data_IF_766582444239
#
_entry.id   IF_766582444239
#
_cell.length_a   1.000
_cell.length_b   1.000
_cell.length_c   1.000
_cell.angle_alpha   90.00
_cell.angle_beta   90.00
_cell.angle_gamma   90.00
#
_symmetry.space_group_name_H-M   'P 1'
#
loop_
_entity.id
_entity.type
_entity.pdbx_description
1 polymer ?
#
# COMPACT_ATOMS: atom_id res chain seq x y z
N UNK A 1 25.06 17.74 -3.85
CA UNK A 1 26.46 18.01 -3.41
C UNK A 1 26.99 17.44 -4.05
N UNK A 2 28.07 17.79 -4.96
CA UNK A 2 28.86 17.09 -5.66
C UNK A 2 30.38 17.02 -4.75
N UNK A 3 30.54 15.62 -4.22
CA UNK A 3 31.37 14.88 -3.58
C UNK A 3 32.52 14.29 -3.80
N UNK A 4 33.85 14.57 -3.92
CA UNK A 4 34.97 14.02 -4.93
C UNK A 4 35.66 13.55 -3.43
N UNK A 5 35.24 12.76 -2.67
CA UNK A 5 35.95 12.28 -1.28
C UNK A 5 36.55 11.20 -1.81
N UNK A 6 37.68 10.95 -0.88
CA UNK A 6 38.32 9.68 -0.80
C UNK A 6 37.66 8.00 -0.66
N UNK A 7 37.95 7.41 -1.36
CA UNK A 7 37.05 5.83 -1.00
C UNK A 7 36.86 5.59 0.18
N UNK A 8 37.26 5.51 1.05
CA UNK A 8 36.97 5.39 2.26
C UNK A 8 36.93 6.32 2.83
N UNK A 9 36.31 7.51 2.62
CA UNK A 9 35.29 8.70 3.53
C UNK A 9 34.08 7.50 4.17
N UNK A 10 33.33 7.75 4.83
CA UNK A 10 32.00 7.70 5.66
C UNK A 10 31.32 8.94 5.61
N UNK A 11 30.32 8.79 4.86
CA UNK A 11 29.40 9.87 5.49
C UNK A 11 28.13 9.25 6.06
N UNK A 12 28.14 9.53 7.30
CA UNK A 12 26.77 9.25 8.03
C UNK A 12 25.64 10.31 8.54
N UNK A 13 24.59 9.84 7.91
CA UNK A 13 23.27 10.48 8.76
C UNK A 13 23.03 9.54 10.15
N UNK A 14 23.27 10.09 11.54
CA UNK A 14 22.75 8.97 12.64
C UNK A 14 22.23 10.12 13.54
N UNK A 15 21.07 9.50 13.93
CA UNK A 15 20.27 10.32 15.04
C UNK A 15 19.18 11.55 14.67
N UNK A 16 19.10 11.52 13.25
CA UNK A 16 18.95 12.95 12.26
C UNK A 16 17.48 13.21 12.25
N UNK A 17 16.27 13.35 12.90
CA UNK A 17 15.36 14.42 12.45
C UNK A 17 15.01 15.36 11.38
N UNK A 18 14.58 14.95 10.34
CA UNK A 18 14.14 16.02 9.08
C UNK A 18 12.33 16.59 9.52
N UNK A 19 12.53 17.79 9.77
CA UNK A 19 11.16 18.32 9.89
C UNK A 19 10.19 18.23 8.40
N UNK A 20 11.59 18.58 7.72
CA UNK A 20 10.83 18.56 6.05
C UNK A 20 11.32 17.39 5.31
N UNK A 21 11.25 17.21 4.11
CA UNK A 21 11.67 15.92 2.95
C UNK A 21 13.43 16.17 3.05
N UNK A 22 14.29 15.30 2.95
CA UNK A 22 15.62 15.38 2.39
C UNK A 22 15.68 15.57 0.80
N UNK A 23 16.59 16.08 0.18
CA UNK A 23 17.28 16.17 -1.18
C UNK A 23 18.39 15.54 -1.17
N UNK A 24 18.53 14.48 -1.86
CA UNK A 24 19.74 14.09 -2.19
C UNK A 24 19.81 13.66 -3.25
N UNK A 25 18.86 13.70 -4.31
CA UNK A 25 18.84 13.19 -5.66
C UNK A 25 19.68 13.37 -6.57
N UNK A 26 20.47 14.34 -5.91
CA UNK A 26 21.00 15.35 -7.57
C UNK A 26 22.80 14.88 -6.60
N UNK A 27 22.88 14.11 -5.51
CA UNK A 27 24.21 14.19 -4.78
C UNK A 27 24.69 13.26 -5.43
N UNK A 28 26.29 12.97 -5.66
CA UNK A 28 27.20 12.12 -6.08
C UNK A 28 27.96 11.65 -4.84
N UNK A 29 27.69 10.12 -4.26
CA UNK A 29 28.62 10.03 -3.36
C UNK A 29 29.59 9.02 -3.76
N UNK A 30 31.06 9.08 -3.76
CA UNK A 30 31.66 8.60 -4.03
C UNK A 30 32.51 7.40 -3.23
N UNK A 31 31.85 7.37 -2.31
CA UNK A 31 32.47 6.58 -0.94
C UNK A 31 30.95 6.26 0.12
N UNK A 32 31.33 5.65 1.11
CA UNK A 32 30.50 4.70 1.63
C UNK A 32 29.30 5.67 2.21
N UNK A 33 28.23 5.74 1.96
CA UNK A 33 26.89 6.33 2.70
C UNK A 33 26.10 5.70 3.84
N UNK A 34 25.88 6.37 4.56
CA UNK A 34 24.99 5.89 5.81
C UNK A 34 24.11 6.20 6.32
N UNK A 35 22.89 5.64 6.85
CA UNK A 35 21.46 6.10 7.51
C UNK A 35 21.23 5.12 8.73
N UNK A 36 21.11 6.03 9.84
CA UNK A 36 21.27 5.18 11.46
C UNK A 36 19.68 5.70 11.93
N UNK A 37 18.54 5.55 12.39
CA UNK A 37 17.47 5.98 13.08
C UNK A 37 17.26 7.41 12.47
N UNK A 38 17.07 7.42 11.33
CA UNK A 38 16.76 9.04 10.37
C UNK A 38 15.20 8.80 10.66
N UNK A 39 14.78 9.78 10.89
CA UNK A 39 13.05 10.51 10.83
C UNK A 39 12.76 11.57 9.81
N UNK A 40 11.65 11.34 9.42
CA UNK A 40 10.91 12.64 8.23
C UNK A 40 9.83 12.88 8.46
N UNK A 41 9.63 13.69 9.37
CA UNK A 41 7.88 14.26 9.67
C UNK A 41 7.39 14.18 8.39
N UNK A 42 7.60 15.27 7.67
CA UNK A 42 6.89 16.02 6.78
C UNK A 42 7.42 14.82 5.27
N UNK A 43 7.06 13.64 5.15
CA UNK A 43 7.02 13.26 4.28
C UNK A 43 7.03 13.78 2.53
N UNK A 44 5.98 14.77 2.12
CA UNK A 44 5.67 15.91 1.28
C UNK A 44 5.83 17.15 1.85
N UNK A 45 7.06 17.75 2.34
CA UNK A 45 7.56 19.06 2.82
C UNK A 45 6.66 20.18 1.91
N UNK A 46 5.62 21.16 3.19
CA UNK A 46 5.04 22.18 2.62
C UNK A 46 5.81 23.06 1.75
N UNK A 47 7.45 23.53 2.09
CA UNK A 47 8.44 23.92 1.35
C UNK A 47 8.63 23.36 0.06
N UNK A 48 7.18 22.75 -0.74
CA UNK A 48 8.17 22.00 -1.74
C UNK A 48 9.25 22.56 -2.71
N UNK A 49 8.82 24.17 -2.92
CA UNK A 49 9.88 24.97 -3.85
C UNK A 49 11.48 24.99 -3.80
N UNK A 50 11.65 24.58 -2.20
CA UNK A 50 13.41 24.27 -2.17
C UNK A 50 14.03 23.31 -2.87
N UNK A 51 12.92 22.22 -3.18
CA UNK A 51 13.41 20.80 -4.07
C UNK A 51 13.37 20.82 -5.39
N UNK A 52 12.39 22.12 -5.92
CA UNK A 52 12.34 22.47 -7.22
C UNK A 52 13.61 22.13 -8.02
N UNK A 53 14.47 23.72 -7.79
CA UNK A 53 15.85 23.82 -8.67
C UNK A 53 17.14 24.27 -7.25
N UNK A 54 18.05 24.32 -8.42
CA UNK A 54 19.85 24.60 -7.58
C UNK A 54 18.98 25.82 -6.79
N UNK A 55 18.49 27.22 -7.13
CA UNK A 55 18.48 27.89 -7.00
C UNK A 55 17.68 28.41 -5.96
N UNK A 56 17.84 29.34 -4.58
CA UNK A 56 17.42 29.48 -3.78
C UNK A 56 16.59 30.87 -4.00
N UNK A 57 16.27 31.01 -5.09
CA UNK A 57 15.19 32.14 -5.34
C UNK A 57 14.15 31.58 -5.51
N UNK A 58 12.71 32.41 -5.04
CA UNK A 58 11.67 32.24 -5.49
C UNK A 58 11.38 32.43 -6.93
N UNK A 59 11.31 31.93 -7.57
CA UNK A 59 10.50 32.09 -8.85
C UNK A 59 9.81 31.49 -9.20
N UNK A 60 8.24 32.24 -9.51
CA UNK A 60 6.89 32.22 -9.17
C UNK A 60 6.82 31.34 -10.26
N UNK A 61 7.56 30.16 -10.88
CA UNK A 61 7.07 29.28 -11.50
C UNK A 61 7.31 28.30 -10.74
N UNK A 62 6.56 27.75 -9.52
CA UNK A 62 6.53 26.42 -8.58
C UNK A 62 6.00 25.21 -9.15
N UNK A 63 6.68 24.53 -9.60
CA UNK A 63 6.84 23.16 -10.17
C UNK A 63 7.14 22.12 -9.57
N UNK A 64 5.70 22.11 -8.64
CA UNK A 64 5.55 20.86 -7.81
C UNK A 64 5.80 19.52 -8.12
N UNK A 65 5.65 19.26 -9.55
CA UNK A 65 6.01 17.92 -10.02
C UNK A 65 7.73 17.42 -9.67
N UNK A 66 8.66 18.59 -10.36
CA UNK A 66 9.60 18.54 -10.46
C UNK A 66 10.40 18.59 -8.96
N UNK A 67 9.85 19.28 -8.05
CA UNK A 67 10.19 18.79 -6.78
C UNK A 67 10.02 16.96 -6.04
N UNK A 68 8.78 17.01 -6.11
CA UNK A 68 8.02 15.30 -6.10
C UNK A 68 8.81 14.43 -6.86
N UNK A 69 9.50 14.68 -8.02
CA UNK A 69 10.45 13.91 -8.46
C UNK A 69 11.93 13.40 -7.56
N UNK A 70 12.59 14.96 -7.22
CA UNK A 70 13.54 15.15 -6.44
C UNK A 70 13.82 14.24 -5.11
N UNK A 71 11.84 14.40 -4.27
CA UNK A 71 12.12 14.02 -3.09
C UNK A 71 12.09 12.41 -3.40
N UNK A 72 10.89 11.77 -4.30
CA UNK A 72 10.78 10.19 -4.56
C UNK A 72 12.35 9.75 -4.50
N UNK A 73 12.82 10.27 -5.52
CA UNK A 73 14.52 9.93 -5.72
C UNK A 73 15.41 9.87 -4.37
N UNK A 74 15.30 10.99 -3.59
CA UNK A 74 16.12 10.63 -2.31
C UNK A 74 15.59 9.90 -1.66
N UNK A 75 14.36 9.26 -1.48
CA UNK A 75 13.96 7.92 -1.01
C UNK A 75 14.34 6.89 -1.46
N UNK A 76 13.92 6.98 -2.59
CA UNK A 76 14.92 5.78 -3.44
C UNK A 76 16.31 5.44 -3.32
N UNK A 77 17.18 6.49 -2.58
CA UNK A 77 18.55 6.10 -2.79
C UNK A 77 18.80 5.68 -1.37
N UNK A 78 18.20 6.34 0.12
CA UNK A 78 17.91 6.11 0.79
C UNK A 78 17.50 4.46 1.18
N UNK A 79 16.48 4.23 0.77
CA UNK A 79 16.08 2.93 0.51
C UNK A 79 16.71 1.72 0.15
N UNK A 80 18.06 1.99 -0.99
CA UNK A 80 18.90 1.55 -1.31
C UNK A 80 19.99 1.02 -0.47
N UNK A 81 20.33 2.26 -0.33
CA UNK A 81 20.81 1.87 1.10
C UNK A 81 21.07 0.80 2.46
N UNK A 82 19.79 1.11 3.08
CA UNK A 82 18.75 0.13 3.86
C UNK A 82 18.99 -1.24 3.40
N UNK A 83 18.71 -1.17 1.74
CA UNK A 83 18.59 -3.02 1.26
C UNK A 83 20.29 -3.46 1.34
N UNK A 84 21.08 -2.82 0.66
CA UNK A 84 22.12 -3.11 0.73
C UNK A 84 22.75 -3.54 2.30
N UNK A 85 22.36 -2.91 3.30
CA UNK A 85 22.98 -3.14 5.07
C UNK A 85 21.54 -4.47 5.42
N UNK A 86 21.00 -4.70 4.44
CA UNK A 86 19.75 -5.80 5.28
C UNK A 86 19.02 -5.01 6.06
N UNK A 87 19.17 -4.12 6.19
CA UNK A 87 17.61 -3.27 7.07
C UNK A 87 16.48 -3.39 6.22
N UNK A 88 15.74 -4.21 6.46
CA UNK A 88 14.40 -4.69 5.46
C UNK A 88 13.61 -3.87 6.24
N UNK A 89 13.59 -3.39 7.57
CA UNK A 89 12.34 -3.06 8.20
C UNK A 89 12.49 -0.88 7.54
N UNK A 90 13.89 -0.44 7.78
CA UNK A 90 13.94 0.79 7.78
C UNK A 90 13.82 0.94 5.92
N UNK A 91 14.19 -0.08 5.02
CA UNK A 91 14.04 0.13 3.57
C UNK A 91 12.63 -0.18 3.17
N UNK A 92 11.80 -0.70 4.06
CA UNK A 92 10.36 -0.18 3.82
C UNK A 92 9.70 0.44 3.99
N UNK A 93 9.99 1.26 5.12
CA UNK A 93 9.42 2.14 5.58
C UNK A 93 9.71 3.57 4.63
N UNK A 94 11.27 3.67 4.19
CA UNK A 94 11.62 4.37 2.62
C UNK A 94 10.93 4.05 1.31
N UNK A 95 11.14 2.93 1.38
CA UNK A 95 9.76 2.80 -0.17
C UNK A 95 8.23 2.89 0.54
N UNK A 96 7.54 3.02 1.00
CA UNK A 96 6.21 3.70 1.80
C UNK A 96 6.61 4.88 1.63
N UNK A 97 7.18 5.61 2.16
CA UNK A 97 7.80 7.03 1.78
C UNK A 97 7.76 7.39 0.02
N UNK A 98 8.77 6.65 -0.86
CA UNK A 98 9.04 6.51 -1.96
C UNK A 98 7.59 6.76 -3.03
N UNK A 99 6.74 5.92 -2.28
CA UNK A 99 5.04 5.31 -3.00
C UNK A 99 4.54 6.49 -2.45
N UNK A 100 3.92 7.33 -1.81
CA UNK A 100 3.46 8.54 -1.43
C UNK A 100 3.65 9.39 -1.98
N UNK A 101 5.27 9.76 -2.36
CA UNK A 101 5.27 10.93 -2.81
C UNK A 101 5.06 10.67 -4.83
N UNK A 102 5.23 9.57 -4.81
CA UNK A 102 5.07 9.04 -6.55
C UNK A 102 3.32 9.22 -7.31
N UNK A 103 2.73 8.48 -6.02
CA UNK A 103 1.09 9.10 -5.92
C UNK A 103 0.61 10.18 -6.12
N UNK A 104 1.04 11.09 -5.35
CA UNK A 104 1.63 12.78 -5.52
C UNK A 104 1.89 13.05 -6.68
N UNK A 105 2.82 12.92 -7.21
CA UNK A 105 3.63 13.37 -8.73
C UNK A 105 2.54 12.70 -9.81
N UNK A 106 1.71 11.50 -9.40
CA UNK A 106 1.06 10.41 -10.44
C UNK A 106 -0.61 11.19 -10.74
N UNK A 107 -0.75 11.78 -9.32
CA UNK A 107 -2.07 12.92 -9.53
C UNK A 107 -1.51 14.42 -10.36
N UNK A 108 -0.53 14.64 -10.11
CA UNK A 108 -0.19 16.46 -10.95
C UNK A 108 0.47 15.85 -12.21
N UNK A 109 0.39 14.94 -13.04
CA UNK A 109 1.32 14.76 -13.95
C UNK A 109 -0.35 14.49 -15.07
N UNK A 110 0.03 15.63 -16.12
CA UNK A 110 -0.56 15.51 -17.40
C UNK A 110 -1.04 14.11 -18.27
N UNK A 111 0.15 13.37 -17.96
CA UNK A 111 0.28 12.58 -18.80
C UNK A 111 -0.65 11.46 -18.01
N UNK A 112 -1.14 10.72 -19.40
CA UNK A 112 -2.18 9.59 -19.02
C UNK A 112 -1.18 8.38 -18.37
N UNK A 113 -1.11 8.43 -16.54
CA UNK A 113 -1.19 7.34 -16.12
C UNK A 113 -1.93 6.21 -16.72
N UNK A 114 -1.31 5.17 -16.96
CA UNK A 114 -1.91 3.86 -17.28
C UNK A 114 -3.27 4.00 -15.92
N UNK A 115 -4.59 2.91 -16.24
CA UNK A 115 -5.09 3.38 -15.32
C UNK A 115 -4.33 1.92 -14.32
N UNK A 116 -3.92 1.13 -15.00
CA UNK A 116 -3.55 -0.67 -14.19
C UNK A 116 -2.79 0.16 -13.12
N UNK A 117 -2.12 1.10 -13.27
CA UNK A 117 -0.61 1.90 -12.15
C UNK A 117 -1.54 2.43 -11.05
N UNK A 118 -2.74 3.29 -12.01
CA UNK A 118 -3.81 4.16 -10.42
C UNK A 118 -4.19 3.41 -9.99
N UNK A 119 -5.07 2.00 -10.46
CA UNK A 119 -5.58 0.97 -9.53
C UNK A 119 -4.67 0.62 -8.70
N UNK A 120 -3.38 -0.18 -9.09
CA UNK A 120 -2.73 -1.16 -8.86
C UNK A 120 -2.22 0.16 -6.80
N UNK A 121 -1.74 1.62 -7.47
CA UNK A 121 -1.37 2.32 -6.81
C UNK A 121 -2.27 2.07 -5.15
N UNK A 122 -3.59 2.68 -6.05
CA UNK A 122 -4.96 3.00 -4.83
C UNK A 122 -4.80 1.22 -4.12
N UNK A 123 -4.79 0.45 -4.31
CA UNK A 123 -5.35 -0.81 -3.96
C UNK A 123 -4.22 -1.21 -2.82
N UNK A 124 -3.04 -1.38 -3.40
CA UNK A 124 -1.84 -1.23 -2.09
C UNK A 124 -1.84 -0.40 -1.10
N UNK A 125 -2.10 1.28 -1.13
CA UNK A 125 -2.20 2.12 -0.13
C UNK A 125 -3.30 1.53 0.78
N UNK A 126 -4.48 1.17 0.54
CA UNK A 126 -5.71 1.60 0.87
C UNK A 126 -5.93 -0.19 1.51
N UNK A 127 -5.07 -1.21 1.12
CA UNK A 127 -5.08 -2.49 1.71
C UNK A 127 -4.05 -2.53 2.72
N UNK A 128 -2.63 -2.47 2.45
CA UNK A 128 -1.81 -2.34 3.45
C UNK A 128 -0.67 -1.66 3.64
N UNK A 129 -0.82 0.20 3.26
CA UNK A 129 -0.29 1.04 3.11
C UNK A 129 1.16 0.83 2.61
N UNK A 130 1.39 0.35 0.84
CA UNK A 130 2.50 -0.46 0.70
C UNK A 130 3.32 -1.11 0.78
N UNK A 131 2.42 -2.59 1.62
CA UNK A 131 3.32 -3.55 2.13
C UNK A 131 3.81 -3.17 3.68
N UNK A 132 3.35 -2.28 4.37
CA UNK A 132 3.86 -1.86 5.90
C UNK A 132 3.22 -1.76 7.03
N UNK A 133 1.75 -2.77 6.71
CA UNK A 133 0.69 -2.41 7.32
C UNK A 133 -0.26 -3.73 7.41
N UNK A 134 0.36 -5.32 7.62
CA UNK A 134 -0.45 -6.65 7.85
C UNK A 134 -1.78 -6.26 8.43
N UNK A 135 -1.73 -5.42 9.51
CA UNK A 135 -3.15 -5.19 9.99
C UNK A 135 -4.34 -4.21 9.21
N UNK A 136 -3.54 -4.01 8.55
CA UNK A 136 -4.86 -3.10 7.32
C UNK A 136 -5.19 -3.65 6.21
N UNK A 137 -4.20 -4.97 6.16
CA UNK A 137 -4.84 -6.00 5.18
C UNK A 137 -5.92 -6.95 5.93
N UNK A 138 -6.05 -7.03 7.09
CA UNK A 138 -6.97 -8.06 7.95
C UNK A 138 -8.26 -7.00 7.77
N UNK A 139 -8.14 -5.78 7.81
CA UNK A 139 -9.21 -5.15 8.09
C UNK A 139 -9.86 -4.84 6.47
N UNK A 140 -9.07 -4.53 5.75
CA UNK A 140 -9.53 -4.75 4.25
C UNK A 140 -9.90 -6.38 3.73
N UNK A 141 -9.68 -6.99 4.19
CA UNK A 141 -10.21 -8.25 3.76
C UNK A 141 -11.41 -8.41 4.61
N UNK A 142 -11.71 -7.76 5.98
CA UNK A 142 -12.77 -8.41 6.63
C UNK A 142 -13.73 -7.04 6.20
N UNK A 143 -13.74 -6.28 5.45
CA UNK A 143 -14.84 -5.76 5.15
C UNK A 143 -15.24 -5.82 3.58
N UNK A 144 -14.44 -6.25 2.42
CA UNK A 144 -14.71 -7.05 1.72
C UNK A 144 -15.53 -8.46 1.78
N UNK A 145 -15.15 -8.64 2.80
CA UNK A 145 -15.74 -9.86 2.93
C UNK A 145 -16.99 -9.85 3.62
N UNK A 146 -17.07 -8.91 3.99
CA UNK A 146 -18.39 -8.85 4.70
C UNK A 146 -19.47 -7.85 3.79
N UNK A 147 -18.65 -6.94 2.44
CA UNK A 147 -19.68 -6.57 1.39
C UNK A 147 -20.06 -7.39 0.73
N UNK A 148 -19.17 -8.40 0.47
CA UNK A 148 -19.37 -9.18 -0.97
C UNK A 148 -20.44 -10.27 -0.20
N UNK A 149 -20.13 -10.80 1.13
CA UNK A 149 -21.24 -11.59 1.86
C UNK A 149 -22.90 -10.92 1.80
N UNK A 150 -23.31 -9.96 2.09
CA UNK A 150 -24.26 -9.04 2.16
C UNK A 150 -24.80 -8.89 1.00
N UNK A 151 -24.24 -8.96 -0.02
CA UNK A 151 -24.30 -8.63 -1.42
C UNK A 151 -25.12 -10.27 -1.69
N UNK A 152 -24.30 -11.33 -1.68
CA UNK A 152 -24.60 -12.43 -2.00
C UNK A 152 -25.64 -12.72 -1.33
N UNK A 153 -26.01 -12.53 0.21
CA UNK A 153 -27.60 -12.56 1.23
C UNK A 153 -28.46 -12.37 0.66
N UNK A 154 -28.29 -10.80 -0.09
CA UNK A 154 -29.18 -9.98 -1.00
C UNK A 154 -29.55 -10.93 -1.89
N UNK A 155 -28.77 -11.46 -3.09
CA UNK A 155 -29.02 -12.26 -4.46
C UNK A 155 -30.15 -13.47 -3.68
N UNK A 156 -29.88 -13.69 -2.80
CA UNK A 156 -30.47 -15.24 -2.16
C UNK A 156 -31.89 -14.72 -1.73
N UNK A 157 -31.95 -13.63 -0.78
CA UNK A 157 -33.22 -13.21 -0.79
C UNK A 157 -34.08 -13.08 -2.01
N UNK A 158 -33.53 -12.31 -2.90
CA UNK A 158 -34.55 -11.96 -3.94
C UNK A 158 -34.71 -13.35 -4.94
N UNK A 159 -33.67 -14.21 -5.53
CA UNK A 159 -34.04 -15.09 -6.26
C UNK A 159 -34.45 -16.51 -5.54
N UNK A 160 -34.56 -16.75 -4.37
CA UNK A 160 -33.91 -18.36 -3.61
C UNK A 160 -34.65 -18.42 -2.25
N UNK A 161 -35.96 -17.24 -2.52
CA UNK A 161 -36.82 -17.23 -1.45
C UNK A 161 -36.37 -17.78 0.72
N UNK A 162 -34.50 -16.80 0.25
CA UNK A 162 -34.40 -16.78 1.78
C UNK A 162 -34.81 -16.00 2.85
N UNK A 163 -35.52 -15.77 3.37
CA UNK A 163 -36.30 -15.11 4.08
C UNK A 163 -35.05 -14.52 5.74
N UNK A 164 -34.99 -13.71 6.12
CA UNK A 164 -34.27 -12.96 7.57
C UNK A 164 -35.35 -13.57 8.89
N UNK A 165 -34.69 -13.97 9.41
CA UNK A 165 -35.25 -14.68 10.62
C UNK A 165 -34.44 -13.99 12.25
N UNK A 166 -34.80 -13.30 12.70
CA UNK A 166 -34.06 -12.93 13.73
C UNK A 166 -33.67 -13.60 14.74
N UNK A 167 -33.32 -15.25 14.65
CA UNK A 167 -33.07 -15.84 16.18
C UNK A 167 -31.53 -16.26 16.22
N UNK A 168 -31.33 -16.77 17.36
CA UNK A 168 -29.77 -17.16 17.95
C UNK A 168 -29.57 -18.11 16.91
N UNK A 169 -30.19 -18.83 16.44
CA UNK A 169 -30.14 -20.32 15.53
C UNK A 169 -29.57 -19.24 14.10
N UNK A 170 -30.74 -18.89 13.44
CA UNK A 170 -29.85 -17.85 12.27
C UNK A 170 -29.07 -16.93 12.04
N UNK A 171 -28.78 -16.20 13.70
CA UNK A 171 -27.81 -15.65 13.35
C UNK A 171 -26.26 -16.89 13.55
N UNK A 172 -26.09 -17.79 14.00
CA UNK A 172 -25.02 -18.67 14.60
C UNK A 172 -24.88 -19.73 12.93
N UNK A 173 -26.19 -19.61 12.37
CA UNK A 173 -26.18 -20.33 11.08
C UNK A 173 -25.46 -18.98 9.74
N UNK A 174 -25.85 -18.24 9.87
CA UNK A 174 -25.19 -17.10 9.16
C UNK A 174 -23.50 -16.53 9.83
N UNK A 175 -23.19 -16.68 10.65
CA UNK A 175 -21.90 -16.37 11.01
C UNK A 175 -20.86 -17.86 10.42
N UNK A 176 -21.53 -18.90 10.62
CA UNK A 176 -20.56 -20.42 9.81
C UNK A 176 -20.79 -20.17 8.53
N UNK A 177 -21.72 -19.65 7.90
CA UNK A 177 -21.86 -19.73 6.55
C UNK A 177 -21.14 -18.26 5.59
N UNK A 178 -20.86 -17.46 6.61
CA UNK A 178 -19.89 -16.03 6.79
C UNK A 178 -18.29 -17.22 6.66
N UNK A 179 -18.51 -17.73 7.53
CA UNK A 179 -16.74 -18.29 7.88
C UNK A 179 -16.19 -19.54 6.57
N UNK A 180 -17.12 -20.11 6.04
CA UNK A 180 -17.24 -20.79 4.96
C UNK A 180 -16.42 -20.06 3.11
N UNK A 181 -18.07 -18.71 4.01
CA UNK A 181 -17.51 -17.91 2.83
C UNK A 181 -16.15 -17.51 2.98
N UNK A 182 -15.68 -17.16 3.97
CA UNK A 182 -14.16 -16.75 3.65
C UNK A 182 -13.09 -17.73 3.07
N UNK A 183 -13.45 -19.22 3.12
CA UNK A 183 -12.35 -20.35 2.98
C UNK A 183 -12.94 -20.07 1.09
N UNK A 184 -11.38 -19.73 0.88
CA UNK A 184 -11.41 -19.63 -1.12
C UNK A 184 -11.12 -20.92 -1.80
N UNK A 185 -10.99 -21.85 -1.27
CA UNK A 185 -10.48 -23.28 -1.60
C UNK A 185 -12.11 -24.15 -1.77
N UNK A 186 -12.82 -23.73 -1.24
CA UNK A 186 -13.89 -25.03 -1.47
C UNK A 186 -14.70 -24.14 -2.54
N UNK A 187 -14.93 -24.10 -3.45
CA UNK A 187 -16.13 -23.91 -4.74
C UNK A 187 -17.95 -24.32 -4.54
N UNK A 188 -18.01 -25.60 -4.12
CA UNK A 188 -19.17 -25.85 -3.67
C UNK A 188 -20.05 -25.69 -2.16
N UNK A 189 -19.92 -24.20 -2.77
CA UNK A 189 -20.94 -22.88 -1.64
C UNK A 189 -21.95 -23.66 -1.63
N UNK A 190 -23.04 -24.36 -0.43
CA UNK A 190 -24.27 -24.44 -0.37
C UNK A 190 -25.05 -24.01 0.80
N UNK A 191 -24.85 -23.16 0.87
CA UNK A 191 -25.18 -22.22 2.38
C UNK A 191 -26.92 -22.49 2.37
N UNK A 192 -27.62 -22.65 3.61
CA UNK A 192 -28.65 -22.43 4.18
C UNK A 192 -29.58 -23.89 3.72
N UNK A 193 -28.79 -25.26 3.31
CA UNK A 193 -29.23 -25.85 2.40
C UNK A 193 -30.28 -26.19 1.45
N UNK A 194 -29.16 -24.81 0.69
CA UNK A 194 -29.66 -24.36 -0.57
C UNK A 194 -28.99 -26.03 -2.23
N UNK A 195 -29.37 -26.56 -2.69
CA UNK A 195 -28.45 -27.15 -3.27
C UNK A 195 -28.14 -26.72 -4.63
N UNK A 196 -28.60 -25.31 -5.10
CA UNK A 196 -28.01 -24.59 -6.07
C UNK A 196 -28.75 -23.17 -5.87
N UNK A 197 -28.27 -21.79 -6.26
CA UNK A 197 -28.89 -20.59 -6.68
C UNK A 197 -28.75 -19.52 -7.95
N UNK A 198 -28.98 -18.86 -7.86
CA UNK A 198 -28.96 -18.17 -9.35
C UNK A 198 -27.70 -17.56 -9.68
N UNK A 199 -27.15 -17.57 -11.38
CA UNK A 199 -26.30 -17.54 -11.72
C UNK A 199 -25.44 -16.21 -11.55
N UNK A 200 -26.72 -15.08 -11.26
CA UNK A 200 -26.15 -13.60 -10.70
C UNK A 200 -25.35 -13.74 -8.78
N UNK A 201 -26.06 -15.18 -8.44
CA UNK A 201 -25.60 -14.98 -6.94
C UNK A 201 -23.99 -15.94 -7.38
N UNK A 202 -23.76 -16.74 -8.28
CA UNK A 202 -22.65 -17.64 -8.50
C UNK A 202 -21.32 -16.44 -9.09
N UNK A 203 -21.91 -15.38 -9.89
CA UNK A 203 -21.34 -14.52 -10.03
C UNK A 203 -20.70 -13.42 -9.21
N UNK A 204 -21.65 -13.07 -7.87
CA UNK A 204 -21.11 -12.08 -6.50
C UNK A 204 -19.87 -13.61 -5.81
N UNK A 205 -20.75 -14.15 -5.76
CA UNK A 205 -19.80 -14.95 -4.65
C UNK A 205 -18.25 -15.66 -5.39
N UNK A 206 -18.10 -15.61 -6.85
CA UNK A 206 -17.11 -15.99 -7.67
C UNK A 206 -15.91 -14.51 -7.37
N UNK A 207 -16.77 -13.55 -8.05
CA UNK A 207 -15.97 -11.99 -7.62
C UNK A 207 -15.53 -11.57 -6.52
N UNK A 208 -16.63 -12.12 -5.30
CA UNK A 208 -16.46 -12.18 -4.03
C UNK A 208 -14.75 -12.54 -3.63
N UNK A 209 -14.58 -13.86 -3.97
CA UNK A 209 -13.51 -14.48 -4.05
C UNK A 209 -12.57 -14.54 -4.21
N UNK A 210 -12.61 -13.57 -5.71
CA UNK A 210 -11.32 -12.79 -6.09
C UNK A 210 -10.61 -11.87 -5.04
N UNK A 211 -11.43 -11.05 -4.91
CA UNK A 211 -11.06 -9.59 -3.60
C UNK A 211 -10.92 -10.29 -2.05
N UNK A 212 -11.35 -11.53 -2.21
CA UNK A 212 -11.00 -11.64 -0.76
C UNK A 212 -9.05 -12.45 -0.86
N UNK A 213 -9.26 -13.27 -1.97
CA UNK A 213 -8.14 -14.15 -2.09
C UNK A 213 -6.49 -12.68 -2.17
N UNK A 214 -6.98 -11.28 -2.78
CA UNK A 214 -6.25 -10.40 -3.07
C UNK A 214 -5.89 -10.09 -1.66
N UNK A 215 -6.97 -10.14 -0.64
CA UNK A 215 -6.81 -9.11 0.85
C UNK A 215 -5.70 -10.48 1.40
N UNK A 216 -5.82 -11.33 1.02
CA UNK A 216 -4.87 -12.82 1.83
C UNK A 216 -3.67 -12.43 1.37
N UNK A 217 -3.86 -12.38 0.05
CA UNK A 217 -2.33 -11.91 -0.54
C UNK A 217 -1.50 -10.85 -0.02
N UNK A 218 -2.14 -9.57 0.25
CA UNK A 218 -2.09 -8.45 0.61
C UNK A 218 -1.75 -8.45 1.85
N UNK A 219 -2.28 -9.10 3.30
CA UNK A 219 -1.96 -9.54 4.20
C UNK A 219 -0.53 -10.53 4.61
N UNK A 220 -0.54 -11.24 3.59
CA UNK A 220 0.92 -12.00 3.58
C UNK A 220 2.25 -11.44 3.12
N UNK A 221 1.87 -10.58 2.27
CA UNK A 221 3.11 -9.77 1.92
C UNK A 221 3.19 -8.49 2.63
N UNK A 222 2.81 -8.07 3.78
CA UNK A 222 3.00 -7.17 4.72
C UNK A 222 3.50 -7.89 5.48
N UNK A 223 3.57 -9.42 6.25
CA UNK A 223 3.76 -10.06 7.05
C UNK A 223 5.06 -10.50 6.22
N UNK A 224 5.55 -10.36 5.04
CA UNK A 224 6.94 -10.83 5.05
C UNK A 224 8.01 -10.14 5.23
N UNK A 225 7.76 -8.50 5.27
CA UNK A 225 8.41 -7.34 5.44
C UNK A 225 9.47 -7.77 7.05
N UNK A 226 9.22 -8.65 7.70
CA UNK A 226 10.23 -9.68 9.21
C UNK A 226 11.33 -10.35 8.21
N UNK A 227 10.59 -10.76 7.27
CA UNK A 227 11.66 -12.31 6.79
C UNK A 227 13.48 -11.79 6.48
N UNK A 228 14.06 -12.24 7.62
CA UNK A 228 15.40 -12.21 7.29
C UNK A 228 15.74 -13.20 5.86
N UNK A 229 16.78 -12.62 4.76
CA UNK A 229 16.57 -12.90 3.54
C UNK A 229 17.83 -14.13 4.20
#
# INVERSE_FOLDING_TARGET
MYNKVSPNTIISFENATFHQSLDISRSNFWCKVQFWRIEINSIIPSEFWLYENDMIEDTSTKNKKKALIKIRESYRRIKQEFNQEGNNIEALKFHEYEMHVYKEEASISKDKIKWEDRTTLLFNECSNNFGSSWLRGLWFTTKVSLLFYTIFLLMLCIFNELHFNLSWTSASDTLKYFIQFLNITVWEYKPFGLTTYNGLGYLVFFIGRIFIGYGYYQTIQAFRKYKSN
#
